data_IF_388945139571
#
_entry.id   IF_388945139571
#
_cell.length_a   1.000
_cell.length_b   1.000
_cell.length_c   1.000
_cell.angle_alpha   90.00
_cell.angle_beta   90.00
_cell.angle_gamma   90.00
#
_symmetry.space_group_name_H-M   'P 1'
#
loop_
_entity.id
_entity.type
_entity.pdbx_description
1 polymer ?
#
# COMPACT_ATOMS: atom_id res chain seq x y z
N UNK A 1 -24.47 17.76 57.35
CA UNK A 1 -22.46 18.27 56.89
C UNK A 1 -22.25 16.94 55.57
N UNK A 2 -21.87 17.58 54.17
CA UNK A 2 -20.87 16.65 53.45
C UNK A 2 -21.24 15.40 52.99
N UNK A 3 -22.26 15.40 51.59
CA UNK A 3 -22.40 14.43 51.11
C UNK A 3 -21.18 14.72 49.95
N UNK A 4 -20.82 13.20 49.26
CA UNK A 4 -19.53 13.12 49.10
C UNK A 4 -19.50 12.31 47.88
N UNK A 5 -18.78 12.14 46.35
CA UNK A 5 -19.07 10.82 45.65
C UNK A 5 -20.22 10.54 45.07
N UNK A 6 -20.49 10.88 43.76
CA UNK A 6 -20.83 10.14 42.41
C UNK A 6 -20.89 10.86 41.49
N UNK A 7 -20.51 12.29 41.42
CA UNK A 7 -20.37 13.19 40.37
C UNK A 7 -18.71 12.96 39.46
N UNK A 8 -18.02 12.24 39.36
CA UNK A 8 -16.69 12.49 39.01
C UNK A 8 -16.64 11.99 37.73
N UNK A 9 -17.39 11.06 37.16
CA UNK A 9 -17.18 10.23 36.06
C UNK A 9 -17.76 11.08 34.33
N UNK A 10 -18.94 12.33 34.43
CA UNK A 10 -19.61 12.74 33.10
C UNK A 10 -18.87 14.32 32.97
N UNK A 11 -17.58 14.68 33.26
CA UNK A 11 -17.51 15.87 32.99
C UNK A 11 -15.83 15.96 31.79
N UNK A 12 -15.60 14.48 31.75
CA UNK A 12 -14.33 14.40 30.64
C UNK A 12 -14.73 14.61 29.19
N UNK A 13 -15.51 14.39 28.59
CA UNK A 13 -16.28 14.23 27.33
C UNK A 13 -16.73 14.91 26.54
N UNK A 14 -16.97 16.67 27.20
CA UNK A 14 -17.19 17.54 26.05
C UNK A 14 -16.47 18.49 26.44
N UNK A 15 -15.39 18.63 26.92
CA UNK A 15 -14.02 19.14 26.96
C UNK A 15 -13.08 19.15 25.86
N UNK A 16 -12.84 18.02 25.05
CA UNK A 16 -12.29 18.24 23.86
C UNK A 16 -12.69 18.44 22.49
N UNK A 17 -13.44 19.34 22.33
CA UNK A 17 -14.36 20.13 21.02
C UNK A 17 -13.82 21.44 20.97
N UNK A 18 -13.66 22.31 22.01
CA UNK A 18 -13.18 23.54 22.25
C UNK A 18 -12.02 24.25 22.36
N UNK A 19 -10.59 22.92 22.08
CA UNK A 19 -9.77 23.34 21.86
C UNK A 19 -8.72 23.31 20.48
N UNK A 20 -9.55 23.92 19.24
CA UNK A 20 -8.38 24.17 18.44
C UNK A 20 -7.50 25.49 18.73
N UNK A 21 -6.71 25.29 19.53
CA UNK A 21 -5.47 26.49 19.34
C UNK A 21 -5.62 25.64 17.21
N UNK A 22 -5.57 27.03 16.90
CA UNK A 22 -4.97 27.07 15.16
C UNK A 22 -4.01 26.68 15.02
N UNK A 23 -3.14 25.54 14.39
CA UNK A 23 -1.82 24.92 14.09
C UNK A 23 -1.06 26.53 14.51
N UNK A 24 -0.11 25.48 15.86
CA UNK A 24 1.20 26.87 16.33
C UNK A 24 1.92 26.81 15.02
N UNK A 25 2.07 28.12 14.12
CA UNK A 25 2.81 27.63 13.04
C UNK A 25 4.20 27.86 13.83
N UNK A 26 5.09 26.86 12.77
CA UNK A 26 5.63 27.92 12.04
C UNK A 26 5.50 27.09 10.49
N UNK A 27 4.74 28.30 10.00
CA UNK A 27 4.79 28.31 8.78
C UNK A 27 6.32 28.63 7.97
N UNK A 28 6.98 27.63 7.24
CA UNK A 28 8.65 27.83 6.96
C UNK A 28 8.33 29.26 6.71
N UNK A 29 8.64 30.59 7.26
CA UNK A 29 9.40 31.26 7.21
C UNK A 29 10.30 31.34 5.88
N UNK A 30 11.28 30.71 5.52
CA UNK A 30 11.81 30.33 4.42
C UNK A 30 11.53 29.60 3.71
N UNK A 31 11.63 30.40 2.09
CA UNK A 31 11.59 29.78 0.96
C UNK A 31 13.03 29.06 0.60
N UNK A 32 12.79 27.87 0.27
CA UNK A 32 13.76 26.82 -0.42
C UNK A 32 13.98 26.72 -1.61
N UNK A 33 14.34 26.18 -2.65
CA UNK A 33 14.51 26.79 -3.99
C UNK A 33 13.95 24.27 -4.46
N UNK A 34 13.11 24.82 -5.36
CA UNK A 34 12.59 23.53 -5.37
C UNK A 34 13.39 22.17 -5.83
N UNK A 35 14.83 23.25 -6.13
CA UNK A 35 15.90 22.09 -6.45
C UNK A 35 16.30 21.67 -5.38
N UNK A 36 16.30 22.37 -4.20
CA UNK A 36 17.00 22.02 -3.32
C UNK A 36 16.29 21.22 -2.36
N UNK A 37 15.18 21.06 -2.58
CA UNK A 37 14.30 19.93 -1.95
C UNK A 37 13.92 19.12 -2.72
N UNK A 38 14.10 18.81 -4.19
CA UNK A 38 14.19 17.80 -4.59
C UNK A 38 15.75 17.09 -4.36
N UNK A 39 16.75 17.57 -4.27
CA UNK A 39 17.80 16.92 -3.85
C UNK A 39 18.04 16.63 -2.92
N UNK A 40 17.44 17.12 -1.69
CA UNK A 40 17.29 16.93 -0.30
C UNK A 40 16.56 15.45 -0.11
N UNK A 41 15.57 15.70 -0.87
CA UNK A 41 14.46 14.31 -0.73
C UNK A 41 14.90 13.03 -1.28
N UNK A 42 15.87 13.16 -2.51
CA UNK A 42 16.49 11.91 -3.26
C UNK A 42 17.87 11.48 -2.57
N UNK A 43 18.37 12.22 -1.63
CA UNK A 43 19.55 11.81 -0.43
C UNK A 43 19.00 11.65 0.90
N UNK A 44 17.79 11.79 1.16
CA UNK A 44 17.32 11.04 2.05
C UNK A 44 16.65 9.73 1.64
N UNK A 45 15.81 9.19 0.31
CA UNK A 45 15.41 8.03 -0.49
C UNK A 45 16.69 7.41 -0.78
N UNK A 46 17.71 7.66 -1.30
CA UNK A 46 19.19 7.51 -0.95
C UNK A 46 19.38 6.32 -0.04
N UNK A 47 19.31 6.98 1.46
CA UNK A 47 19.43 6.09 2.38
C UNK A 47 18.15 5.65 3.28
N UNK A 48 17.10 5.75 2.44
CA UNK A 48 15.86 5.00 3.24
C UNK A 48 16.14 3.74 2.72
N UNK A 49 16.02 2.36 3.77
CA UNK A 49 16.19 0.94 2.84
C UNK A 49 15.07 0.58 2.71
N UNK A 50 13.62 1.54 2.56
CA UNK A 50 12.30 0.87 2.11
C UNK A 50 11.87 2.04 1.77
N UNK A 51 11.33 2.16 0.34
CA UNK A 51 10.54 2.85 -0.20
C UNK A 51 9.01 2.66 -0.24
N UNK A 52 8.25 3.42 -0.50
CA UNK A 52 6.64 3.32 -0.91
C UNK A 52 6.04 4.69 -1.53
N UNK A 53 5.41 4.37 -2.67
CA UNK A 53 4.47 5.13 -3.28
C UNK A 53 3.15 4.67 -2.80
N UNK A 54 2.12 5.47 -3.49
CA UNK A 54 0.49 5.45 -3.79
C UNK A 54 1.03 5.56 -5.42
N UNK A 55 0.02 4.74 -5.86
CA UNK A 55 0.28 3.81 -7.15
C UNK A 55 -1.70 4.08 -7.45
N UNK A 56 -1.99 4.45 -9.11
CA UNK A 56 -3.00 4.26 -9.50
C UNK A 56 -2.89 2.79 -10.66
N UNK A 57 -3.67 1.95 -10.09
CA UNK A 57 -3.65 1.16 -11.18
C UNK A 57 -5.01 0.54 -12.00
N UNK A 58 -4.74 0.21 -12.90
CA UNK A 58 -6.03 -0.61 -13.77
C UNK A 58 -5.63 -1.79 -14.08
N UNK A 59 -6.87 -2.46 -13.95
CA UNK A 59 -6.78 -4.29 -14.51
C UNK A 59 -7.77 -4.91 -15.40
N UNK A 60 -8.05 -5.14 -15.87
CA UNK A 60 -8.98 -6.05 -16.75
C UNK A 60 -8.56 -7.32 -16.65
N UNK A 61 -10.05 -7.97 -15.95
CA UNK A 61 -10.00 -9.64 -15.96
C UNK A 61 -10.59 -10.14 -17.04
N UNK A 62 -10.21 -11.20 -17.80
CA UNK A 62 -10.78 -11.99 -18.62
C UNK A 62 -11.78 -12.77 -17.74
N UNK A 63 -13.34 -12.55 -18.73
CA UNK A 63 -14.29 -13.42 -17.52
C UNK A 63 -14.41 -14.82 -18.69
N UNK A 64 -13.88 -16.29 -17.64
CA UNK A 64 -13.57 -17.23 -18.37
C UNK A 64 -14.76 -17.99 -18.72
N UNK A 65 -15.50 -17.71 -18.35
CA UNK A 65 -16.88 -17.86 -19.04
C UNK A 65 -17.25 -17.24 -20.82
N UNK A 66 -16.64 -16.44 -20.91
CA UNK A 66 -17.06 -15.42 -22.31
C UNK A 66 -17.31 -14.57 -22.19
N UNK A 67 -17.89 -13.91 -20.52
CA UNK A 67 -18.88 -12.85 -20.23
C UNK A 67 -18.07 -11.63 -20.58
N UNK A 68 -18.35 -10.34 -20.57
CA UNK A 68 -17.57 -9.31 -21.12
C UNK A 68 -16.66 -9.06 -19.80
N UNK A 69 -15.45 -8.55 -20.02
CA UNK A 69 -14.65 -8.76 -19.26
C UNK A 69 -14.59 -7.15 -18.19
N UNK A 70 -14.13 -7.46 -16.44
CA UNK A 70 -14.26 -6.80 -15.36
C UNK A 70 -13.22 -6.24 -15.14
N UNK A 71 -13.22 -4.63 -15.40
CA UNK A 71 -12.09 -3.48 -15.38
C UNK A 71 -12.65 -3.32 -13.92
N UNK A 72 -11.15 -3.22 -13.14
CA UNK A 72 -11.40 -2.25 -11.78
C UNK A 72 -10.03 -1.09 -11.99
N UNK A 73 -10.71 -0.04 -11.29
CA UNK A 73 -9.53 1.06 -10.78
C UNK A 73 -9.53 2.09 -11.68
N UNK A 74 -8.62 3.23 -11.54
CA UNK A 74 -8.42 4.14 -13.05
C UNK A 74 -7.13 4.75 -12.70
N UNK A 75 -6.60 4.88 -13.68
CA UNK A 75 -5.32 5.61 -14.16
C UNK A 75 -5.79 7.63 -14.22
N UNK A 76 -6.48 7.70 -14.24
CA UNK A 76 -7.46 8.85 -14.75
C UNK A 76 -6.46 9.83 -13.46
N UNK A 77 -6.20 11.13 -14.35
CA UNK A 77 -5.74 12.59 -13.18
C UNK A 77 -5.97 12.49 -11.77
N UNK A 78 -7.50 12.85 -12.41
CA UNK A 78 -8.53 13.02 -11.09
C UNK A 78 -8.76 11.89 -9.91
N UNK A 79 -8.89 10.88 -10.51
CA UNK A 79 -8.59 9.34 -9.84
C UNK A 79 -8.03 9.58 -8.50
N UNK A 80 -8.26 9.14 -7.50
CA UNK A 80 -7.17 8.97 -5.82
C UNK A 80 -6.64 7.71 -6.13
N UNK A 81 -5.36 7.52 -5.82
CA UNK A 81 -4.55 6.37 -5.92
C UNK A 81 -5.19 5.25 -5.06
N UNK A 82 -5.57 4.41 -5.80
CA UNK A 82 -6.10 2.66 -5.61
C UNK A 82 -5.07 1.56 -5.57
N UNK A 83 -3.69 1.87 -5.00
CA UNK A 83 -2.49 0.69 -4.77
C UNK A 83 -1.61 1.52 -4.18
N UNK A 84 -0.56 0.79 -3.08
CA UNK A 84 0.18 1.25 -2.40
C UNK A 84 1.67 0.00 -3.16
N UNK A 85 2.50 0.82 -3.51
CA UNK A 85 3.66 0.02 -3.64
C UNK A 85 4.72 0.19 -2.70
N UNK A 86 5.44 -0.81 -2.13
CA UNK A 86 6.50 -0.65 -1.36
C UNK A 86 7.75 -1.32 -1.69
N UNK A 87 9.02 -0.83 -2.05
CA UNK A 87 9.89 -1.48 -2.52
C UNK A 87 11.30 -1.66 -1.21
N UNK A 88 11.86 -2.87 -0.96
CA UNK A 88 13.07 -2.81 -0.10
C UNK A 88 14.25 -2.77 -1.35
N UNK A 89 15.11 -2.23 -1.02
CA UNK A 89 16.31 -2.11 -2.18
C UNK A 89 16.88 -2.98 -1.49
N UNK A 90 17.57 -3.44 -2.53
CA UNK A 90 19.09 -4.44 -2.14
C UNK A 90 20.31 -3.51 -2.76
N UNK A 91 21.13 -4.26 -2.40
CA UNK A 91 22.78 -4.15 -2.52
C UNK A 91 23.15 -5.25 -3.45
N UNK A 92 22.86 -6.20 -4.11
CA UNK A 92 22.90 -7.17 -5.22
C UNK A 92 22.56 -6.62 -6.19
N UNK A 93 22.83 -6.86 -7.75
CA UNK A 93 22.22 -7.04 -8.88
C UNK A 93 20.99 -7.80 -9.06
N UNK A 94 19.87 -7.61 -9.90
CA UNK A 94 18.50 -8.20 -9.71
C UNK A 94 16.97 -7.23 -9.55
N UNK A 95 16.12 -7.87 -9.49
CA UNK A 95 15.08 -7.54 -9.51
C UNK A 95 14.98 -6.77 -7.79
N UNK A 96 14.76 -5.62 -7.09
CA UNK A 96 14.68 -5.55 -5.61
C UNK A 96 13.25 -6.07 -5.33
N UNK A 97 13.23 -6.11 -3.98
CA UNK A 97 12.20 -7.36 -3.04
C UNK A 97 10.90 -5.73 -3.32
N UNK A 98 10.26 -6.15 -3.78
CA UNK A 98 8.58 -5.42 -3.61
C UNK A 98 7.31 -6.14 -3.41
N UNK A 99 6.41 -5.10 -3.16
CA UNK A 99 4.97 -5.62 -3.13
C UNK A 99 4.03 -4.44 -3.31
N UNK A 100 3.40 -5.09 -4.54
CA UNK A 100 1.93 -4.25 -5.01
C UNK A 100 0.76 -4.55 -4.53
N UNK A 101 0.12 -3.58 -3.54
CA UNK A 101 -0.68 -4.05 -3.40
C UNK A 101 -2.32 -3.23 -3.60
N UNK A 102 -2.98 -3.51 -4.39
CA UNK A 102 -4.42 -3.14 -4.46
C UNK A 102 -5.58 -3.16 -3.85
N UNK A 103 -5.90 -1.90 -3.78
CA UNK A 103 -6.83 -1.57 -2.48
C UNK A 103 -8.22 -0.72 -3.28
N UNK A 104 -9.34 -1.32 -2.77
CA UNK A 104 -10.78 -0.43 -3.11
C UNK A 104 -10.83 0.83 -1.65
N UNK A 105 -10.27 0.58 -0.95
CA UNK A 105 -10.63 1.21 0.39
C UNK A 105 -9.11 1.03 1.14
N UNK A 106 -9.22 1.66 2.25
CA UNK A 106 -7.62 1.68 2.66
C UNK A 106 -7.70 0.40 4.04
N UNK A 107 -8.60 -0.12 3.88
CA UNK A 107 -8.65 -1.51 5.06
C UNK A 107 -9.07 -2.59 4.30
N UNK A 108 -9.30 -2.80 3.06
CA UNK A 108 -9.71 -3.69 1.56
C UNK A 108 -8.73 -3.48 0.98
N UNK A 109 -8.20 -4.73 1.02
CA UNK A 109 -6.90 -5.27 -0.40
C UNK A 109 -7.85 -6.31 -1.09
N UNK A 110 -7.56 -5.94 -1.89
CA UNK A 110 -8.44 -6.97 -3.28
C UNK A 110 -6.73 -7.78 -3.60
N UNK A 111 -5.62 -7.65 -3.98
CA UNK A 111 -4.82 -8.56 -4.68
C UNK A 111 -3.69 -7.42 -4.06
N UNK A 112 -2.51 -8.86 -4.21
CA UNK A 112 -1.20 -8.60 -4.11
C UNK A 112 -0.48 -9.05 -4.98
N UNK A 113 0.67 -8.76 -5.59
CA UNK A 113 1.84 -9.23 -6.12
C UNK A 113 3.02 -8.60 -5.88
N UNK A 114 3.59 -9.54 -5.73
CA UNK A 114 5.21 -9.48 -4.80
C UNK A 114 6.40 -10.37 -5.56
N UNK A 115 7.94 -9.59 -5.13
CA UNK A 115 9.24 -10.69 -5.49
C UNK A 115 9.48 -10.55 -4.15
N UNK A 116 10.23 -12.02 -3.17
CA UNK A 116 11.04 -11.79 -2.50
C UNK A 116 12.53 -12.59 -3.20
N UNK A 117 13.22 -11.74 -3.05
CA UNK A 117 14.86 -12.02 -3.66
C UNK A 117 15.39 -13.02 -2.81
N UNK A 118 15.43 -12.92 -1.15
CA UNK A 118 16.01 -13.96 -0.78
C UNK A 118 15.27 -15.03 -0.98
N UNK A 119 13.75 -15.06 -1.48
CA UNK A 119 13.34 -17.16 -1.30
C UNK A 119 13.33 -16.91 -2.67
N UNK A 120 13.97 -16.61 -3.45
CA UNK A 120 14.18 -16.35 -5.16
C UNK A 120 12.44 -16.77 -5.88
N UNK A 121 11.69 -15.56 -5.61
CA UNK A 121 10.64 -16.00 -5.89
C UNK A 121 9.50 -15.07 -5.88
N UNK A 122 8.36 -15.29 -6.53
CA UNK A 122 7.49 -14.23 -7.08
C UNK A 122 5.83 -15.06 -6.63
N UNK A 123 4.80 -14.00 -5.87
CA UNK A 123 3.71 -14.61 -5.47
C UNK A 123 2.87 -13.58 -6.10
N UNK A 124 1.74 -13.80 -6.33
CA UNK A 124 0.24 -13.43 -6.43
C UNK A 124 -1.05 -13.87 -5.59
N UNK A 125 -1.48 -12.62 -5.30
CA UNK A 125 -2.34 -13.47 -4.41
C UNK A 125 -3.68 -12.20 -4.96
N UNK A 126 -5.24 -12.84 -4.68
CA UNK A 126 -6.63 -11.51 -5.30
C UNK A 126 -7.69 -12.41 -4.14
N UNK A 127 -8.28 -11.79 -3.73
CA UNK A 127 -9.53 -11.82 -3.03
C UNK A 127 -10.55 -10.68 -3.89
N UNK A 128 -11.67 -10.90 -5.08
CA UNK A 128 -12.16 -10.35 -5.67
C UNK A 128 -13.71 -10.49 -5.45
N UNK A 129 -14.77 -10.72 -4.50
CA UNK A 129 -15.97 -10.77 -4.44
C UNK A 129 -16.17 -12.28 -3.80
N UNK A 130 -16.50 -13.05 -4.69
CA UNK A 130 -16.99 -14.80 -4.28
C UNK A 130 -14.92 -14.99 -4.56
N UNK A 131 -14.77 -14.60 -5.31
CA UNK A 131 -13.03 -15.33 -6.10
C UNK A 131 -11.99 -15.07 -5.64
N UNK A 132 -11.20 -15.93 -4.78
CA UNK A 132 -9.90 -15.85 -4.04
C UNK A 132 -9.12 -17.06 -5.19
N UNK A 133 -7.82 -16.33 -4.93
CA UNK A 133 -6.85 -17.51 -5.35
C UNK A 133 -5.44 -17.06 -4.87
N UNK A 134 -4.11 -17.56 -4.74
CA UNK A 134 -2.78 -17.26 -4.86
C UNK A 134 -1.93 -18.17 -5.10
N UNK A 135 -1.72 -17.67 -5.83
CA UNK A 135 0.02 -18.59 -6.55
C UNK A 135 1.50 -17.69 -6.55
N UNK A 136 2.00 -18.76 -6.73
CA UNK A 136 3.86 -18.68 -6.42
C UNK A 136 4.59 -19.74 -7.29
N UNK A 137 5.87 -18.64 -7.70
CA UNK A 137 6.50 -19.62 -8.76
C UNK A 137 7.69 -18.88 -8.43
N UNK A 138 9.15 -18.89 -9.09
CA UNK A 138 10.33 -19.08 -8.59
C UNK A 138 10.70 -17.86 -9.73
N UNK A 139 11.56 -16.58 -9.30
CA UNK A 139 11.84 -15.77 -10.62
C UNK A 139 12.54 -16.21 -11.24
N UNK A 140 13.33 -17.08 -11.42
CA UNK A 140 14.09 -17.69 -12.60
C UNK A 140 13.17 -18.40 -14.30
N UNK A 141 12.02 -19.01 -13.38
CA UNK A 141 10.61 -19.05 -14.21
C UNK A 141 10.00 -17.82 -14.58
N UNK A 142 9.78 -16.79 -13.78
CA UNK A 142 9.07 -15.92 -14.39
C UNK A 142 9.53 -15.58 -15.54
N UNK A 143 7.88 -15.63 -16.70
CA UNK A 143 7.56 -14.68 -18.13
C UNK A 143 8.07 -16.41 -19.15
N UNK A 144 7.74 -17.89 -18.28
CA UNK A 144 8.33 -18.55 -19.40
C UNK A 144 6.98 -19.11 -19.83
N UNK A 145 6.72 -19.44 -20.84
CA UNK A 145 5.48 -20.06 -21.80
C UNK A 145 5.22 -21.22 -21.04
N UNK A 146 4.27 -21.33 -20.40
CA UNK A 146 3.46 -22.93 -20.27
C UNK A 146 3.68 -23.32 -18.56
N UNK A 147 4.84 -22.48 -17.86
CA UNK A 147 4.94 -22.74 -16.92
C UNK A 147 3.23 -22.61 -16.27
N UNK A 148 2.79 -23.58 -15.33
CA UNK A 148 1.83 -23.32 -14.66
C UNK A 148 2.52 -23.21 -13.08
N UNK A 149 1.71 -21.87 -12.81
CA UNK A 149 2.12 -21.43 -11.50
C UNK A 149 1.18 -22.55 -9.85
N UNK A 150 2.28 -22.65 -8.92
CA UNK A 150 2.02 -23.59 -7.93
C UNK A 150 0.70 -22.46 -6.84
N UNK A 151 -0.39 -23.48 -6.95
CA UNK A 151 -1.60 -22.69 -5.91
C UNK A 151 -0.77 -22.66 -4.33
N UNK A 152 -0.67 -21.34 -3.86
CA UNK A 152 -0.50 -21.63 -2.13
C UNK A 152 -1.82 -21.13 -1.48
N UNK A 153 -1.49 -21.42 0.15
CA UNK A 153 -2.51 -20.94 1.12
C UNK A 153 -2.08 -19.30 0.96
N UNK A 154 -3.04 -18.37 1.19
CA UNK A 154 -3.05 -16.80 0.93
C UNK A 154 -2.01 -16.65 2.71
N UNK A 155 -2.69 -17.33 3.97
CA UNK A 155 -1.94 -17.22 4.76
C UNK A 155 -0.86 -17.32 5.32
N UNK A 156 0.22 -18.21 4.07
CA UNK A 156 1.26 -18.46 4.06
C UNK A 156 2.11 -17.23 4.03
N UNK A 157 1.60 -16.22 3.54
CA UNK A 157 2.41 -14.62 3.07
C UNK A 157 2.53 -13.68 4.15
N UNK A 158 1.82 -14.24 5.63
CA UNK A 158 1.94 -13.25 6.91
C UNK A 158 3.08 -13.90 7.57
#
# INVERSE_FOLDING_TARGET
MTASSIWCKLAVLVAGVLALPGCPEPLPKTRVALGQLVREHNANARRAPRLWARAKIKFTMANPDGGLPTTWGSVSPLATPNGLVLLAKGDRPGPDDFVLIGRETAAMELFRVGISRDEGAYYFWYNLGDEAAAYWGHTDLAGAPGLRMLAMNPQDLL
#
